data_IF_856125001161
#
_entry.id   IF_856125001161
#
_cell.length_a   1.000
_cell.length_b   1.000
_cell.length_c   1.000
_cell.angle_alpha   90.00
_cell.angle_beta   90.00
_cell.angle_gamma   90.00
#
_symmetry.space_group_name_H-M   'P 1'
#
loop_
_entity.id
_entity.type
_entity.pdbx_description
1 polymer ?
#
# COMPACT_ATOMS: atom_id res chain seq x y z
N UNK A 1 -7.65 -4.41 -13.07
CA UNK A 1 -7.27 -4.54 -14.34
C UNK A 1 -7.93 -5.79 -14.71
N UNK A 2 -7.02 -7.46 -14.06
CA UNK A 2 -6.84 -8.57 -14.21
C UNK A 2 -8.08 -9.09 -14.09
N UNK A 3 -8.68 -8.78 -12.95
CA UNK A 3 -10.58 -8.63 -12.45
C UNK A 3 -11.90 -7.82 -13.95
N UNK A 4 -11.30 -7.52 -14.21
CA UNK A 4 -11.86 -6.28 -14.64
C UNK A 4 -12.73 -5.27 -14.58
N UNK A 5 -12.76 -5.35 -13.05
CA UNK A 5 -13.67 -4.49 -11.69
C UNK A 5 -13.57 -3.09 -12.09
N UNK A 6 -12.82 -2.37 -13.30
CA UNK A 6 -13.00 -1.02 -13.02
C UNK A 6 -11.79 -0.11 -12.89
N UNK A 7 -11.35 1.21 -12.21
CA UNK A 7 -10.95 2.36 -11.78
C UNK A 7 -11.44 2.92 -10.92
N UNK A 8 -10.89 3.70 -10.02
CA UNK A 8 -9.01 3.19 -9.42
C UNK A 8 -9.20 2.00 -8.74
N UNK A 9 -8.51 0.82 -8.79
CA UNK A 9 -8.58 -0.50 -8.32
C UNK A 9 -8.69 -0.53 -6.96
N UNK A 10 -7.64 -0.18 -6.12
CA UNK A 10 -7.48 0.26 -4.54
C UNK A 10 -8.84 -0.08 -3.85
N UNK A 11 -9.93 0.82 -4.10
CA UNK A 11 -10.90 0.99 -3.46
C UNK A 11 -11.99 -0.10 -3.68
N UNK A 12 -11.90 -0.57 -4.90
CA UNK A 12 -12.89 -1.63 -5.20
C UNK A 12 -12.67 -3.13 -4.94
N UNK A 13 -11.08 -3.36 -4.50
CA UNK A 13 -10.75 -4.36 -4.38
C UNK A 13 -10.65 -4.54 -2.91
N UNK A 14 -10.58 -3.69 -2.19
CA UNK A 14 -11.11 -3.50 -0.63
C UNK A 14 -12.20 -3.43 -0.40
N UNK A 15 -13.26 -3.15 -1.15
CA UNK A 15 -14.75 -3.30 -1.35
C UNK A 15 -15.19 -4.92 -1.68
N UNK A 16 -14.96 -5.38 -2.41
CA UNK A 16 -14.90 -6.96 -2.63
C UNK A 16 -14.24 -7.63 -1.65
N UNK A 17 -12.88 -7.51 -0.93
CA UNK A 17 -12.80 -7.95 0.09
C UNK A 17 -13.10 -8.13 1.39
N UNK A 18 -14.13 -7.26 1.73
CA UNK A 18 -14.97 -7.33 2.92
C UNK A 18 -16.14 -8.28 2.73
N UNK A 19 -16.77 -9.01 1.83
CA UNK A 19 -17.61 -10.40 1.32
C UNK A 19 -16.77 -11.60 1.07
N UNK A 20 -15.23 -11.32 0.89
CA UNK A 20 -14.59 -12.75 1.13
C UNK A 20 -13.93 -13.65 2.23
N UNK A 21 -13.41 -14.63 1.62
CA UNK A 21 -12.71 -15.33 2.52
C UNK A 21 -11.14 -14.67 1.98
N UNK A 22 -10.46 -14.19 3.54
CA UNK A 22 -9.27 -14.32 3.50
C UNK A 22 -8.17 -15.53 3.81
N UNK A 23 -8.22 -16.46 3.49
CA UNK A 23 -7.99 -17.53 3.41
C UNK A 23 -8.43 -18.94 2.57
N UNK A 24 -8.61 -18.33 1.91
CA UNK A 24 -9.26 -19.44 0.37
C UNK A 24 -8.52 -19.89 -0.32
N UNK A 25 -7.59 -18.89 -0.80
CA UNK A 25 -6.29 -18.74 -1.75
C UNK A 25 -5.10 -18.85 -0.86
N UNK A 26 -4.42 -19.48 -0.74
CA UNK A 26 -2.62 -19.42 -0.83
C UNK A 26 -1.94 -18.65 -1.05
N UNK A 27 -1.97 -17.43 -1.51
CA UNK A 27 -0.47 -16.63 -2.20
C UNK A 27 0.80 -16.29 -1.34
N UNK A 28 1.65 -16.05 -2.77
CA UNK A 28 3.27 -16.32 -1.43
C UNK A 28 3.39 -14.90 -1.10
N UNK A 29 3.93 -14.35 0.07
CA UNK A 29 4.35 -13.25 0.57
C UNK A 29 5.93 -13.35 -0.17
N UNK A 30 6.09 -12.23 -0.82
CA UNK A 30 7.07 -11.82 -1.40
C UNK A 30 7.97 -11.61 -0.41
N UNK A 31 9.56 -11.90 -1.11
CA UNK A 31 10.46 -11.58 -0.10
C UNK A 31 10.65 -11.87 1.10
N UNK A 32 9.58 -13.06 1.17
CA UNK A 32 9.82 -13.28 2.73
C UNK A 32 11.00 -13.90 3.53
N UNK A 33 11.72 -14.65 3.15
CA UNK A 33 13.34 -14.89 2.86
C UNK A 33 14.29 -13.81 2.99
N UNK A 34 14.08 -12.91 2.24
CA UNK A 34 15.14 -11.73 1.90
C UNK A 34 15.22 -11.20 3.49
N UNK A 35 16.95 -10.75 3.71
CA UNK A 35 17.29 -10.08 5.49
C UNK A 35 16.86 -8.58 4.86
N UNK A 36 16.51 -7.69 3.70
CA UNK A 36 16.97 -6.15 3.87
C UNK A 36 15.26 -6.18 3.77
N UNK A 37 14.82 -4.50 3.94
CA UNK A 37 13.95 -4.22 3.42
C UNK A 37 13.76 -3.60 2.66
N UNK A 38 12.82 -4.04 1.54
CA UNK A 38 12.78 -3.97 0.74
C UNK A 38 11.18 -4.65 -0.10
N UNK A 39 10.23 -4.06 -0.58
CA UNK A 39 9.10 -4.15 -1.32
C UNK A 39 9.29 -4.77 -2.60
N UNK A 40 8.81 -5.73 -2.60
CA UNK A 40 8.10 -6.13 -4.09
C UNK A 40 6.80 -6.93 -3.95
N UNK A 41 5.86 -6.33 -5.55
CA UNK A 41 4.55 -6.99 -5.50
C UNK A 41 4.68 -7.86 -6.78
N UNK A 42 5.66 -8.18 -7.70
CA UNK A 42 5.91 -8.87 -9.07
C UNK A 42 5.56 -10.23 -8.68
N UNK A 43 5.77 -10.61 -7.82
CA UNK A 43 5.58 -12.26 -7.60
C UNK A 43 3.84 -12.60 -7.39
N UNK A 44 3.47 -11.59 -6.13
CA UNK A 44 2.45 -11.36 -5.75
C UNK A 44 1.11 -11.13 -6.84
N UNK A 45 1.90 -10.30 -7.70
CA UNK A 45 0.83 -10.42 -9.01
C UNK A 45 0.49 -11.23 -10.15
N UNK A 46 1.49 -12.04 -10.33
CA UNK A 46 2.12 -13.00 -10.87
C UNK A 46 1.16 -14.18 -10.58
N UNK A 47 1.18 -14.32 -8.62
CA UNK A 47 0.18 -15.81 -8.58
C UNK A 47 -0.84 -15.35 -8.24
N UNK A 48 -1.47 -14.15 -8.32
CA UNK A 48 -2.85 -13.73 -8.75
C UNK A 48 -3.27 -13.63 -9.84
N UNK A 49 -2.75 -13.52 -11.03
CA UNK A 49 -3.10 -13.83 -12.25
C UNK A 49 -3.37 -15.23 -12.57
N UNK A 50 -2.19 -16.21 -12.12
CA UNK A 50 -2.49 -17.60 -12.42
C UNK A 50 -3.54 -18.31 -11.77
N UNK A 51 -3.77 -18.00 -10.58
CA UNK A 51 -5.48 -17.91 -10.09
C UNK A 51 -6.54 -17.86 -10.59
N UNK A 52 -6.46 -16.58 -10.95
CA UNK A 52 -7.47 -15.72 -12.32
C UNK A 52 -8.07 -16.91 -13.53
N UNK A 53 -6.71 -17.11 -14.23
CA UNK A 53 -6.34 -17.86 -15.27
C UNK A 53 -6.83 -19.56 -14.97
N UNK A 54 -6.71 -20.25 -13.80
CA UNK A 54 -7.04 -21.31 -13.28
C UNK A 54 -8.90 -21.42 -13.15
N UNK A 55 -9.41 -20.31 -12.65
CA UNK A 55 -10.83 -20.42 -12.14
C UNK A 55 -11.37 -19.70 -13.71
N UNK A 56 -10.82 -19.07 -14.42
CA UNK A 56 -11.77 -18.57 -15.83
C UNK A 56 -11.55 -19.86 -16.90
N UNK A 57 -11.14 -20.67 -16.46
CA UNK A 57 -11.15 -22.22 -16.93
C UNK A 57 -12.46 -23.28 -16.81
N UNK A 58 -13.16 -22.57 -15.81
CA UNK A 58 -14.00 -23.38 -15.50
C UNK A 58 -15.50 -22.13 -15.56
N UNK A 59 -15.54 -21.30 -14.46
CA UNK A 59 -16.60 -20.51 -14.06
C UNK A 59 -15.86 -19.56 -13.19
N UNK A 60 -15.75 -18.29 -13.35
CA UNK A 60 -15.31 -17.53 -12.29
C UNK A 60 -16.29 -16.33 -11.44
N UNK A 61 -17.06 -16.75 -10.71
CA UNK A 61 -18.19 -16.27 -10.17
C UNK A 61 -17.81 -15.28 -9.01
N UNK A 62 -18.71 -14.28 -8.65
CA UNK A 62 -18.45 -13.17 -7.86
C UNK A 62 -17.84 -13.20 -6.55
N UNK A 63 -18.19 -14.47 -5.72
CA UNK A 63 -17.50 -14.96 -4.64
C UNK A 63 -16.14 -15.25 -4.83
N UNK A 64 -15.64 -15.80 -6.10
CA UNK A 64 -14.25 -16.02 -6.63
C UNK A 64 -13.17 -14.97 -6.52
N UNK A 65 -14.11 -13.76 -7.21
CA UNK A 65 -13.74 -12.54 -7.00
C UNK A 65 -13.39 -11.82 -5.72
N UNK A 66 -14.49 -12.30 -4.61
CA UNK A 66 -14.42 -11.33 -3.41
C UNK A 66 -13.34 -11.86 -2.65
N UNK A 67 -13.40 -13.35 -2.71
CA UNK A 67 -12.15 -13.89 -2.42
C UNK A 67 -10.91 -13.96 -2.84
N UNK A 68 -10.23 -13.93 -3.73
CA UNK A 68 -8.84 -13.25 -5.13
C UNK A 68 -8.56 -11.71 -3.58
N UNK A 69 -9.49 -10.82 -3.94
CA UNK A 69 -9.83 -9.63 -3.46
C UNK A 69 -9.15 -9.70 -1.59
N UNK A 70 -9.68 -10.08 -0.99
CA UNK A 70 -9.41 -10.54 0.50
C UNK A 70 -7.76 -11.42 0.71
N UNK A 71 -7.81 -12.69 -0.38
CA UNK A 71 -6.33 -13.41 -0.07
C UNK A 71 -5.33 -12.60 -0.31
N UNK A 72 -5.66 -11.53 -1.76
CA UNK A 72 -4.44 -10.58 -2.02
C UNK A 72 -4.44 -9.33 -1.13
N UNK A 73 -5.51 -8.72 -0.57
CA UNK A 73 -5.51 -7.70 0.57
C UNK A 73 -4.40 -8.24 1.52
N UNK A 74 -5.23 -9.54 2.07
CA UNK A 74 -3.92 -10.02 3.52
C UNK A 74 -2.73 -10.09 3.62
N UNK A 75 -2.32 -10.55 1.88
CA UNK A 75 -0.84 -11.12 1.66
C UNK A 75 -0.25 -9.42 1.32
N UNK A 76 -1.04 -8.95 0.47
CA UNK A 76 -0.10 -7.57 0.28
C UNK A 76 0.25 -7.05 1.77
N UNK A 77 -0.74 -7.14 2.57
CA UNK A 77 -0.68 -6.53 3.40
C UNK A 77 0.34 -6.90 4.78
N UNK A 78 0.31 -8.40 4.86
CA UNK A 78 1.13 -9.13 5.48
C UNK A 78 2.95 -9.01 5.00
N UNK A 79 2.77 -8.69 3.75
CA UNK A 79 4.12 -8.58 3.00
C UNK A 79 4.64 -7.16 3.95
N UNK A 80 4.04 -6.00 3.84
CA UNK A 80 4.57 -4.59 4.73
C UNK A 80 5.13 -4.73 6.13
N UNK A 81 3.71 -5.36 6.67
CA UNK A 81 3.96 -5.99 8.43
C UNK A 81 4.99 -6.47 8.67
N UNK A 82 5.81 -7.52 7.57
CA UNK A 82 7.19 -8.16 7.97
C UNK A 82 8.04 -7.28 7.94
N UNK A 83 8.29 -6.52 7.03
CA UNK A 83 9.20 -5.81 6.72
C UNK A 83 9.25 -4.57 7.94
N UNK A 84 8.28 -3.88 8.04
CA UNK A 84 7.63 -3.01 9.71
C UNK A 84 8.31 -4.11 10.60
N UNK A 85 8.34 -5.09 10.85
CA UNK A 85 8.42 -6.41 12.36
C UNK A 85 10.06 -6.10 12.04
N UNK A 86 10.47 -6.46 11.11
CA UNK A 86 11.89 -6.30 11.13
C UNK A 86 12.94 -4.98 11.48
N UNK A 87 12.11 -4.32 10.76
CA UNK A 87 12.65 -2.49 11.00
C UNK A 87 12.58 -2.40 12.85
N UNK A 88 11.17 -2.53 13.61
CA UNK A 88 11.01 -1.95 14.66
C UNK A 88 11.85 -3.05 15.56
N UNK A 89 12.37 -4.17 15.55
CA UNK A 89 13.08 -5.27 15.99
C UNK A 89 14.64 -4.45 15.74
N UNK A 90 15.16 -3.67 14.84
CA UNK A 90 16.41 -3.39 14.57
C UNK A 90 16.53 -1.93 14.94
N UNK A 91 15.11 -1.07 15.40
CA UNK A 91 15.33 0.85 15.52
C UNK A 91 14.12 1.03 16.03
N UNK A 92 14.29 1.25 17.83
CA UNK A 92 13.07 2.63 18.11
C UNK A 92 12.52 3.37 17.61
N UNK A 93 11.11 3.01 16.59
CA UNK A 93 10.83 3.77 16.27
C UNK A 93 9.40 4.75 17.01
N UNK A 94 9.89 6.28 18.05
CA UNK A 94 8.26 6.37 18.28
C UNK A 94 7.20 6.85 17.90
N UNK A 95 7.56 7.54 16.63
CA UNK A 95 6.44 8.12 15.46
C UNK A 95 6.74 7.50 14.23
N UNK A 96 5.56 6.72 13.82
CA UNK A 96 5.47 6.34 12.64
C UNK A 96 4.48 6.37 12.04
N UNK A 97 4.44 6.91 10.81
CA UNK A 97 3.42 7.52 9.68
C UNK A 97 3.64 6.90 8.12
N UNK A 98 2.41 7.15 7.94
CA UNK A 98 1.76 6.19 6.96
C UNK A 98 1.17 7.08 5.70
N UNK A 99 1.28 7.73 4.79
CA UNK A 99 0.59 8.73 3.39
C UNK A 99 0.67 7.99 2.16
N UNK A 100 0.37 8.64 1.21
CA UNK A 100 -0.06 8.09 -0.28
C UNK A 100 -1.65 7.57 -0.07
N UNK A 101 -1.97 7.41 -1.31
CA UNK A 101 -3.35 6.61 -1.55
C UNK A 101 -3.38 5.08 -1.28
N UNK A 102 -2.59 4.65 -0.98
CA UNK A 102 -2.96 3.20 -0.37
C UNK A 102 -2.95 3.15 1.17
N UNK A 103 -2.72 4.39 2.22
CA UNK A 103 -3.06 4.60 3.28
C UNK A 103 -4.31 4.62 3.72
N UNK A 104 -5.23 4.98 2.80
CA UNK A 104 -6.21 5.23 2.88
C UNK A 104 -7.20 3.22 2.73
N UNK A 105 -6.63 2.79 2.84
CA UNK A 105 -6.88 1.09 2.76
C UNK A 105 -7.60 1.24 4.57
N UNK A 106 -8.31 0.67 4.93
CA UNK A 106 -9.05 0.79 6.25
C UNK A 106 -8.01 -0.83 6.60
N UNK A 107 -8.31 -2.00 6.44
CA UNK A 107 -6.92 -3.27 6.50
C UNK A 107 -5.99 -2.94 6.94
N UNK A 108 -5.49 -2.03 5.95
CA UNK A 108 -4.12 -1.94 5.95
C UNK A 108 -4.17 -0.99 7.02
N UNK A 109 -4.65 -0.01 7.45
CA UNK A 109 -4.76 1.09 8.89
C UNK A 109 -4.52 0.09 9.91
N UNK A 110 -5.59 -0.67 10.14
CA UNK A 110 -6.18 -1.69 11.17
C UNK A 110 -4.40 -2.46 11.39
N UNK A 111 -3.96 -2.86 10.49
CA UNK A 111 -2.84 -4.00 11.17
C UNK A 111 -1.79 -2.75 11.48
N UNK A 112 -1.31 -1.95 10.83
CA UNK A 112 -0.67 -1.02 11.35
C UNK A 112 -0.73 -0.01 12.58
N UNK A 113 -2.36 -0.25 13.31
CA UNK A 113 -2.13 0.07 14.22
C UNK A 113 -2.09 -1.03 15.30
N UNK A 114 -2.19 -2.08 15.34
CA UNK A 114 -1.81 -3.51 15.81
C UNK A 114 -0.30 -3.71 15.91
N UNK A 115 0.44 -3.68 14.66
CA UNK A 115 1.89 -3.27 14.73
C UNK A 115 2.59 -2.11 15.97
N UNK A 116 1.94 -0.95 15.33
CA UNK A 116 2.36 0.40 16.44
C UNK A 116 2.48 0.17 18.00
N UNK A 117 0.94 -0.57 17.98
CA UNK A 117 0.64 -0.78 19.44
C UNK A 117 1.87 -1.89 19.94
N UNK A 118 1.96 -2.96 19.15
CA UNK A 118 2.78 -4.02 19.83
C UNK A 118 4.51 -3.75 20.05
N UNK A 119 4.64 -2.59 19.17
CA UNK A 119 6.07 -2.09 19.42
C UNK A 119 6.26 -0.86 19.86
N UNK A 120 5.12 -0.06 21.01
CA UNK A 120 4.95 1.36 21.23
C UNK A 120 5.36 2.81 20.70
N UNK A 121 4.90 2.57 19.17
CA UNK A 121 5.02 3.09 18.21
C UNK A 121 3.56 4.28 18.22
N UNK A 122 3.90 5.40 18.18
CA UNK A 122 2.44 6.21 17.80
C UNK A 122 2.51 6.21 16.45
N UNK A 123 1.19 6.16 15.75
CA UNK A 123 0.51 5.92 14.55
C UNK A 123 0.09 7.26 13.96
N UNK A 124 0.71 7.81 13.34
CA UNK A 124 0.27 9.29 12.49
C UNK A 124 -0.59 8.95 11.12
N UNK A 125 -1.62 8.83 10.89
CA UNK A 125 -3.02 8.93 9.82
C UNK A 125 -3.26 10.07 9.28
N UNK A 126 -2.93 10.64 7.72
CA UNK A 126 -3.48 11.56 7.33
C UNK A 126 -5.56 10.99 7.27
N UNK A 127 -6.25 12.16 7.06
CA UNK A 127 -7.72 12.13 6.74
C UNK A 127 -7.41 11.41 5.71
N UNK A 128 -8.50 10.68 5.35
CA UNK A 128 -9.22 9.84 4.37
C UNK A 128 -8.78 10.63 3.05
N UNK A 129 -9.60 11.87 2.83
CA UNK A 129 -9.49 12.85 2.04
C UNK A 129 -8.45 13.46 1.48
N UNK A 130 -7.28 13.18 2.57
CA UNK A 130 -5.80 13.63 1.91
C UNK A 130 -5.12 13.10 1.42
N UNK A 131 -5.46 11.71 2.01
CA UNK A 131 -4.31 10.60 1.39
C UNK A 131 -4.10 10.04 -0.20
N UNK A 132 -4.90 10.74 -1.02
CA UNK A 132 -4.42 11.27 -2.43
C UNK A 132 -3.78 12.42 -2.55
N UNK A 133 -3.08 12.41 -4.03
CA UNK A 133 -2.61 13.53 -4.77
C UNK A 133 -3.63 15.06 -4.10
N UNK A 134 -3.33 15.87 -3.90
CA UNK A 134 -4.04 17.17 -3.96
C UNK A 134 -3.13 18.31 -3.27
N UNK A 135 -4.31 19.84 -3.55
CA UNK A 135 -3.26 20.71 -4.01
C UNK A 135 -2.47 21.29 -1.93
N UNK A 136 -3.79 20.50 -1.44
CA UNK A 136 -3.29 21.13 -0.18
C UNK A 136 -1.82 21.12 0.29
N UNK A 137 -1.34 19.47 0.19
CA UNK A 137 -0.16 19.31 0.72
C UNK A 137 0.97 19.49 -0.57
N UNK A 138 0.62 20.53 -1.69
CA UNK A 138 1.39 20.92 -2.29
C UNK A 138 1.81 22.46 -1.71
N UNK A 139 0.52 23.25 -1.16
CA UNK A 139 0.63 24.42 -0.67
C UNK A 139 1.38 24.85 0.50
N UNK A 140 0.80 23.34 1.62
CA UNK A 140 2.00 22.96 2.74
C UNK A 140 3.28 23.54 2.44
N UNK A 141 3.64 22.76 1.61
CA UNK A 141 5.31 22.33 1.23
C UNK A 141 5.89 23.85 0.67
N UNK A 142 5.00 24.46 -0.48
CA UNK A 142 5.63 25.81 -0.93
C UNK A 142 5.63 26.84 0.41
N UNK A 143 4.72 26.32 2.07
CA UNK A 143 4.79 27.91 2.61
C UNK A 143 6.32 27.59 3.29
N UNK A 144 6.87 26.29 3.77
CA UNK A 144 7.94 25.59 4.09
C UNK A 144 8.79 26.11 3.35
N UNK A 145 8.97 25.99 2.06
CA UNK A 145 10.08 26.54 1.28
C UNK A 145 9.79 28.48 1.12
N UNK A 146 9.24 28.82 1.38
CA UNK A 146 8.78 30.06 1.52
C UNK A 146 9.55 30.86 2.83
N UNK A 147 9.44 29.83 3.63
CA UNK A 147 10.07 30.57 4.91
C UNK A 147 11.62 30.11 4.88
N UNK A 148 12.10 29.09 4.36
CA UNK A 148 13.60 29.21 4.16
C UNK A 148 14.33 29.82 2.59
N UNK A 149 13.18 30.77 1.72
CA UNK A 149 13.77 31.12 1.08
C UNK A 149 14.42 30.44 -0.04
N UNK A 150 13.71 29.26 -0.08
CA UNK A 150 13.85 28.15 -0.65
C UNK A 150 13.05 28.28 -2.44
N UNK A 151 13.25 29.11 -2.88
CA UNK A 151 13.11 29.69 -4.73
C UNK A 151 14.06 29.11 -5.77
N UNK A 152 12.77 28.35 -6.84
CA UNK A 152 13.73 28.16 -8.20
C UNK A 152 12.87 29.52 -9.22
N UNK A 153 13.83 29.76 -9.86
CA UNK A 153 14.05 30.40 -11.14
C UNK A 153 13.02 29.87 -12.54
N UNK A 154 12.10 30.66 -12.58
CA UNK A 154 11.28 29.79 -13.97
C UNK A 154 11.85 29.19 -15.13
N UNK A 155 13.54 29.65 -15.46
CA UNK A 155 14.18 28.99 -16.16
C UNK A 155 15.06 28.07 -15.69
N UNK A 156 15.06 27.47 -14.70
CA UNK A 156 15.51 26.45 -13.90
C UNK A 156 14.46 25.19 -13.93
N UNK A 157 12.94 26.02 -13.88
CA UNK A 157 11.71 24.75 -13.40
C UNK A 157 11.46 23.74 -14.37
N UNK A 158 11.94 22.65 -14.37
CA UNK A 158 11.85 20.91 -14.59
C UNK A 158 10.89 20.44 -14.23
N UNK A 159 10.46 19.42 -14.61
CA UNK A 159 9.15 18.09 -14.30
C UNK A 159 10.59 17.05 -14.32
N UNK A 160 10.39 16.30 -12.95
CA UNK A 160 10.87 14.81 -12.77
C UNK A 160 9.89 13.95 -12.62
N UNK A 161 9.63 13.26 -13.49
CA UNK A 161 8.91 11.82 -13.89
C UNK A 161 9.50 10.94 -12.49
N UNK A 162 10.48 10.58 -11.75
CA UNK A 162 11.47 10.12 -11.26
C UNK A 162 12.27 10.84 -10.22
N UNK A 163 12.71 10.91 -8.98
CA UNK A 163 13.96 11.27 -8.50
C UNK A 163 14.53 9.92 -8.60
N UNK A 164 15.78 9.96 -9.15
CA UNK A 164 17.17 8.78 -9.40
C UNK A 164 17.81 8.97 -8.10
N UNK A 165 17.68 9.83 -7.05
CA UNK A 165 18.50 9.72 -6.28
C UNK A 165 18.15 10.06 -4.65
N UNK A 166 17.80 9.15 -4.39
CA UNK A 166 17.52 8.57 -2.97
C UNK A 166 18.31 7.17 -2.50
#
# INVERSE_FOLDING_TARGET
KMLKLGYPGGPIVEKYAKNGDENRFSFPIPLSQSPNIEFSYSGLKNAVRLEIERLERTTLEEQDISDICACFQKTAVKHILQKLKKLFKQKTIKNFAIVGGASANLYLRKELENICLEYKSTLHLSDLMYCSDNAAMIGRVAVEQYKQNDFINLEDLDIKSRLKDY
#
